data_IF_858591883628
#
_entry.id   IF_858591883628
#
_cell.length_a   1.000
_cell.length_b   1.000
_cell.length_c   1.000
_cell.angle_alpha   90.00
_cell.angle_beta   90.00
_cell.angle_gamma   90.00
#
_symmetry.space_group_name_H-M   'P 1'
#
loop_
_entity.id
_entity.type
_entity.pdbx_description
1 polymer ?
#
# COMPACT_ATOMS: atom_id res chain seq x y z
N UNK A 1 28.74 40.45 15.59
CA UNK A 1 28.29 39.99 14.15
C UNK A 1 28.69 38.52 13.72
N UNK A 2 29.69 37.89 14.31
CA UNK A 2 30.41 36.52 13.86
C UNK A 2 28.92 35.42 14.93
N UNK A 3 28.28 35.83 15.97
CA UNK A 3 27.80 34.98 16.73
C UNK A 3 26.32 34.71 15.94
N UNK A 4 26.13 35.94 15.45
CA UNK A 4 24.19 35.94 14.69
C UNK A 4 24.76 35.14 13.49
N UNK A 5 25.61 35.01 12.83
CA UNK A 5 25.98 34.35 12.08
C UNK A 5 25.89 32.72 12.22
N UNK A 6 27.01 32.60 13.01
CA UNK A 6 26.69 30.98 13.29
C UNK A 6 25.23 30.45 13.95
N UNK A 7 24.73 30.96 14.45
CA UNK A 7 23.26 31.01 15.15
C UNK A 7 22.08 30.77 14.49
N UNK A 8 22.34 31.52 13.05
CA UNK A 8 21.45 31.34 11.84
C UNK A 8 21.73 29.91 10.97
N UNK A 9 22.79 30.03 11.28
CA UNK A 9 23.34 28.38 10.04
C UNK A 9 22.92 27.56 10.66
N UNK A 10 23.21 27.01 12.39
CA UNK A 10 23.10 26.33 13.12
C UNK A 10 21.44 26.24 13.00
N UNK A 11 20.57 27.24 13.32
CA UNK A 11 19.30 27.06 12.68
C UNK A 11 18.55 26.50 12.10
N UNK A 12 19.37 26.36 10.65
CA UNK A 12 19.11 26.67 9.50
C UNK A 12 19.31 25.08 8.68
N UNK A 13 20.24 24.46 9.25
CA UNK A 13 20.23 23.03 9.15
C UNK A 13 19.58 22.67 10.20
N UNK A 14 19.07 22.22 11.55
CA UNK A 14 18.44 22.12 12.51
C UNK A 14 16.49 21.44 11.84
N UNK A 15 16.36 22.49 10.91
CA UNK A 15 14.94 22.60 9.85
C UNK A 15 14.91 22.01 8.73
N UNK A 16 15.94 21.32 8.35
CA UNK A 16 16.17 20.31 6.97
C UNK A 16 15.05 18.99 7.92
N UNK A 17 13.86 19.16 7.77
CA UNK A 17 12.94 17.97 7.78
C UNK A 17 13.98 16.76 6.92
N UNK A 18 14.27 15.89 7.57
CA UNK A 18 14.28 14.51 6.51
C UNK A 18 13.50 13.71 6.19
N UNK A 19 14.46 13.86 4.83
CA UNK A 19 13.68 13.31 3.58
C UNK A 19 13.09 11.69 4.13
N UNK A 20 11.79 11.36 3.52
CA UNK A 20 11.56 10.02 3.80
C UNK A 20 12.01 8.96 3.32
N UNK A 21 12.89 8.35 2.90
CA UNK A 21 13.41 7.11 2.58
C UNK A 21 12.19 6.34 2.22
N UNK A 22 11.65 5.95 1.17
CA UNK A 22 11.10 4.97 0.45
C UNK A 22 12.14 3.52 0.28
N UNK A 23 11.79 2.36 0.38
CA UNK A 23 12.11 0.90 0.14
C UNK A 23 11.66 1.21 -1.45
N UNK A 24 12.10 1.01 -2.36
CA UNK A 24 12.16 0.53 -3.73
C UNK A 24 11.16 -0.09 -4.29
N UNK A 25 11.11 -1.50 -4.26
CA UNK A 25 10.35 -2.32 -4.55
C UNK A 25 8.78 -2.05 -3.75
N UNK A 26 8.37 -1.57 -2.43
CA UNK A 26 7.09 -1.45 -1.51
C UNK A 26 6.87 0.04 -1.51
N UNK A 27 7.95 0.71 -2.21
CA UNK A 27 7.41 2.31 -2.06
C UNK A 27 6.99 2.64 -0.26
N UNK A 28 7.17 1.38 0.47
CA UNK A 28 7.17 1.74 1.58
C UNK A 28 7.76 2.68 2.54
N UNK A 29 7.46 3.52 3.52
CA UNK A 29 8.83 3.76 4.31
C UNK A 29 9.60 3.52 4.69
N UNK A 30 11.16 3.22 4.91
CA UNK A 30 11.65 1.92 5.81
C UNK A 30 11.42 2.42 7.01
N UNK A 31 11.05 3.29 7.56
CA UNK A 31 10.48 2.82 9.45
C UNK A 31 8.91 1.88 8.82
N UNK A 32 8.73 1.47 8.39
CA UNK A 32 7.10 0.73 8.30
C UNK A 32 5.97 1.70 7.49
N UNK A 33 5.22 1.06 7.38
CA UNK A 33 3.98 1.34 6.78
C UNK A 33 2.80 2.06 8.07
N UNK A 34 2.61 3.27 7.51
CA UNK A 34 1.59 3.95 8.84
C UNK A 34 0.06 3.22 9.10
N UNK A 35 -0.49 2.45 8.44
CA UNK A 35 -1.30 1.65 8.31
C UNK A 35 -1.68 0.17 7.04
N UNK A 36 -2.68 -0.82 7.23
CA UNK A 36 -2.40 -1.63 6.15
C UNK A 36 -3.96 -1.66 5.97
N UNK A 37 -4.62 -2.12 5.06
CA UNK A 37 -5.56 -2.33 3.91
C UNK A 37 -4.91 -3.70 3.39
N UNK A 38 -5.61 -4.58 3.83
CA UNK A 38 -5.53 -6.40 3.41
C UNK A 38 -6.92 -6.35 2.68
N UNK A 39 -6.83 -7.15 1.41
CA UNK A 39 -7.51 -7.64 0.07
C UNK A 39 -7.61 -9.51 0.29
N UNK A 40 -8.41 -9.74 0.54
CA UNK A 40 -8.23 -11.00 0.21
C UNK A 40 -9.27 -11.56 -0.83
N UNK A 41 -8.58 -12.38 -1.92
CA UNK A 41 -9.39 -13.10 -3.17
C UNK A 41 -9.13 -14.18 -2.47
N UNK A 42 -10.72 -14.44 -2.41
CA UNK A 42 -11.29 -16.22 -2.56
C UNK A 42 -10.86 -16.73 -4.30
N UNK A 43 -10.18 -17.82 -3.98
CA UNK A 43 -9.43 -18.49 -5.74
C UNK A 43 -9.84 -19.53 -5.76
N UNK A 44 -11.20 -19.84 -5.02
CA UNK A 44 -11.50 -21.34 -4.75
C UNK A 44 -12.81 -21.40 -6.09
N UNK A 45 -13.40 -20.53 -6.57
CA UNK A 45 -14.36 -20.61 -7.71
C UNK A 45 -13.54 -19.95 -8.78
N UNK A 46 -13.80 -20.17 -10.28
CA UNK A 46 -13.52 -19.00 -11.23
C UNK A 46 -14.92 -18.07 -11.39
N UNK A 47 -14.14 -16.98 -11.46
CA UNK A 47 -15.03 -15.84 -11.23
C UNK A 47 -15.40 -15.45 -12.92
N UNK A 48 -16.69 -14.77 -13.00
CA UNK A 48 -17.06 -14.28 -14.51
C UNK A 48 -16.02 -13.26 -14.99
N UNK A 49 -16.16 -12.79 -16.23
CA UNK A 49 -15.18 -11.55 -16.71
C UNK A 49 -15.74 -10.34 -15.85
N UNK A 50 -17.50 -10.41 -15.50
CA UNK A 50 -17.96 -9.11 -15.08
C UNK A 50 -17.55 -8.77 -13.54
N UNK A 51 -17.33 -9.80 -12.86
CA UNK A 51 -16.98 -9.82 -11.56
C UNK A 51 -15.23 -9.54 -11.36
N UNK A 52 -14.46 -9.68 -12.51
CA UNK A 52 -12.89 -9.40 -12.33
C UNK A 52 -12.67 -8.17 -11.89
N UNK A 53 -13.74 -8.15 -13.06
CA UNK A 53 -14.03 -6.57 -13.76
C UNK A 53 -14.29 -5.08 -12.26
N UNK A 54 -15.07 -5.87 -11.52
CA UNK A 54 -15.83 -5.37 -10.67
C UNK A 54 -15.24 -5.29 -9.24
N UNK A 55 -14.02 -6.03 -9.05
CA UNK A 55 -13.06 -6.38 -8.22
C UNK A 55 -11.79 -5.74 -8.98
N UNK A 56 -11.08 -5.12 -9.67
CA UNK A 56 -10.13 -4.34 -10.29
C UNK A 56 -10.66 -3.34 -9.32
N UNK A 57 -12.17 -2.51 -10.13
CA UNK A 57 -12.76 -1.46 -9.99
C UNK A 57 -12.71 -0.66 -8.75
N UNK A 58 -13.12 -1.80 -7.64
CA UNK A 58 -13.51 -1.60 -6.45
C UNK A 58 -11.75 -1.07 -5.94
N UNK A 59 -10.64 -2.33 -6.30
CA UNK A 59 -9.53 -2.01 -6.01
C UNK A 59 -8.96 -0.75 -6.07
N UNK A 60 -9.27 -0.40 -7.69
CA UNK A 60 -8.85 1.00 -8.07
C UNK A 60 -9.25 2.10 -6.89
N UNK A 61 -10.83 2.29 -6.19
CA UNK A 61 -11.05 2.63 -5.53
C UNK A 61 -10.69 2.99 -4.46
N UNK A 62 -10.09 1.62 -3.97
CA UNK A 62 -9.33 1.81 -2.62
C UNK A 62 -8.25 2.26 -2.93
N UNK A 63 -7.31 2.39 -4.14
CA UNK A 63 -5.99 2.87 -3.97
C UNK A 63 -6.35 4.43 -4.06
N UNK A 64 -7.24 4.82 -4.83
CA UNK A 64 -7.30 6.12 -4.81
C UNK A 64 -7.56 7.11 -3.41
N UNK A 65 -8.25 6.42 -2.73
CA UNK A 65 -9.05 6.75 -1.40
C UNK A 65 -7.23 6.71 -0.37
N UNK A 66 -6.62 5.20 -0.48
CA UNK A 66 -6.02 4.90 0.63
C UNK A 66 -5.06 6.55 0.75
N UNK A 67 -5.39 6.68 2.55
CA UNK A 67 -4.01 7.73 2.65
C UNK A 67 -2.70 7.22 2.61
N UNK A 68 -1.53 8.44 2.28
CA UNK A 68 -0.17 8.50 1.91
C UNK A 68 0.37 7.37 3.36
N UNK A 69 1.47 6.77 2.56
CA UNK A 69 1.83 5.71 3.12
C UNK A 69 1.49 4.20 4.07
N UNK A 70 -0.07 4.30 3.64
CA UNK A 70 -0.68 3.25 4.16
C UNK A 70 -0.23 1.73 2.70
N UNK A 71 -0.08 0.85 3.21
CA UNK A 71 -0.18 -0.44 2.27
C UNK A 71 -1.42 -1.26 2.15
N UNK A 72 -1.24 -1.38 0.99
CA UNK A 72 -2.16 -2.80 0.22
C UNK A 72 -1.33 -3.53 0.17
N UNK A 73 -2.20 -4.92 0.97
CA UNK A 73 -1.33 -6.34 0.72
C UNK A 73 -2.55 -7.21 0.25
N UNK A 74 -2.53 -7.47 -0.75
CA UNK A 74 -3.24 -8.37 -1.61
C UNK A 74 -3.46 -9.93 -1.20
N UNK A 75 -4.12 -10.63 -0.61
CA UNK A 75 -3.65 -12.42 -0.29
C UNK A 75 -4.85 -12.99 -0.80
N UNK A 76 -4.43 -14.38 -1.11
CA UNK A 76 -5.13 -15.34 -1.89
C UNK A 76 -5.55 -16.35 -0.64
N UNK A 77 -6.59 -17.02 -0.79
CA UNK A 77 -7.06 -18.52 -0.17
C UNK A 77 -7.68 -19.29 -1.25
N UNK A 78 -7.21 -20.65 -0.91
CA UNK A 78 -7.80 -21.54 -2.13
C UNK A 78 -8.15 -22.94 -0.70
N UNK A 79 -8.61 -23.78 -1.51
CA UNK A 79 -9.17 -24.61 -0.40
C UNK A 79 -8.62 -25.21 0.55
N UNK A 80 -7.29 -25.24 0.44
CA UNK A 80 -6.36 -25.42 1.33
C UNK A 80 -6.06 -24.28 3.05
N UNK A 81 -7.03 -22.84 2.61
CA UNK A 81 -6.69 -21.82 3.24
C UNK A 81 -6.19 -20.76 2.93
N UNK A 82 -5.48 -19.73 3.90
CA UNK A 82 -4.70 -18.42 3.54
C UNK A 82 -3.95 -18.84 2.85
N UNK A 83 -3.10 -18.16 1.96
CA UNK A 83 -1.75 -17.90 1.80
C UNK A 83 -1.21 -16.77 2.76
N UNK A 84 -0.85 -16.69 3.55
CA UNK A 84 0.04 -16.32 4.52
C UNK A 84 0.73 -15.04 4.11
N UNK A 85 1.58 -15.02 2.38
CA UNK A 85 2.33 -14.47 2.02
C UNK A 85 1.02 -13.64 0.97
N UNK A 86 1.57 -12.34 0.96
CA UNK A 86 0.30 -11.31 0.16
C UNK A 86 1.29 -11.32 -1.41
N UNK A 87 0.39 -11.83 -2.48
CA UNK A 87 0.61 -11.41 -3.94
C UNK A 87 1.21 -10.19 -4.65
N UNK A 88 0.77 -9.52 -3.58
CA UNK A 88 1.40 -7.99 -3.90
C UNK A 88 1.08 -7.20 -2.37
N UNK A 89 2.27 -6.58 -2.04
CA UNK A 89 2.09 -5.27 -0.61
C UNK A 89 3.08 -4.35 -1.08
N UNK A 90 2.28 -2.83 -1.27
CA UNK A 90 2.81 -1.68 -1.71
C UNK A 90 2.60 -0.80 -1.06
N UNK A 91 2.89 0.55 -1.00
CA UNK A 91 2.26 1.83 -0.07
C UNK A 91 2.20 2.81 -1.16
N UNK A 92 1.02 3.28 -0.50
CA UNK A 92 0.75 4.68 -1.45
C UNK A 92 1.97 5.69 -1.50
N UNK A 93 2.69 5.88 -2.73
CA UNK A 93 3.93 7.30 -1.90
C UNK A 93 3.43 8.65 -2.16
N UNK A 94 1.79 8.55 -2.59
CA UNK A 94 1.63 9.94 -2.21
C UNK A 94 1.27 10.44 -3.54
N UNK A 95 0.46 10.94 -4.08
CA UNK A 95 -0.42 11.74 -5.42
C UNK A 95 0.11 13.11 -5.56
N UNK A 96 -0.69 13.76 -7.09
CA UNK A 96 -0.05 14.69 -7.41
C UNK A 96 -0.59 15.89 -6.66
N UNK A 97 -2.25 15.68 -6.16
CA UNK A 97 -3.04 16.85 -5.38
C UNK A 97 -2.20 16.96 -4.09
N UNK A 98 -1.46 15.89 -3.93
CA UNK A 98 -0.80 16.11 -2.16
C UNK A 98 0.30 16.76 -2.61
N UNK A 99 0.79 17.66 -3.26
CA UNK A 99 2.01 17.80 -3.68
C UNK A 99 3.03 18.68 -2.72
N UNK A 100 1.93 19.77 -2.06
CA UNK A 100 2.31 20.64 -0.88
C UNK A 100 2.85 19.34 0.13
N UNK A 101 1.95 18.92 0.55
CA UNK A 101 2.01 18.06 2.06
C UNK A 101 3.60 17.39 1.33
N UNK A 102 3.60 16.41 0.50
CA UNK A 102 4.87 15.88 -0.34
C UNK A 102 6.47 17.19 0.14
N UNK A 103 6.25 18.24 -0.66
CA UNK A 103 6.74 19.01 -0.52
C UNK A 103 7.99 19.68 1.06
N UNK A 104 6.53 19.39 1.65
CA UNK A 104 6.94 19.85 3.07
C UNK A 104 7.49 18.67 4.05
N UNK A 105 7.34 18.26 3.61
CA UNK A 105 7.86 16.38 4.07
C UNK A 105 9.54 15.59 3.35
N UNK A 106 9.91 16.95 3.04
CA UNK A 106 11.24 16.68 1.99
C UNK A 106 11.24 15.64 0.93
N UNK A 107 9.84 15.28 0.63
CA UNK A 107 9.98 14.81 -0.77
C UNK A 107 9.64 15.68 -1.92
N UNK A 108 10.59 15.10 -2.85
CA UNK A 108 11.05 15.74 -3.95
C UNK A 108 9.37 16.54 -4.65
N UNK A 109 9.30 17.36 -4.91
CA UNK A 109 8.21 18.42 -5.21
C UNK A 109 8.55 18.43 -7.11
N UNK A 110 8.59 17.11 -7.74
CA UNK A 110 8.87 16.88 -8.95
C UNK A 110 7.49 16.27 -9.34
N UNK A 111 6.83 16.69 -10.19
CA UNK A 111 5.45 16.28 -10.65
C UNK A 111 5.34 14.94 -11.28
N UNK A 112 6.94 14.84 -12.07
CA UNK A 112 6.85 13.67 -13.04
C UNK A 112 7.53 12.83 -12.20
N UNK A 113 8.22 12.84 -11.21
CA UNK A 113 8.64 11.53 -10.35
C UNK A 113 7.24 11.11 -9.86
N UNK A 114 6.17 12.07 -8.61
CA UNK A 114 5.36 11.90 -8.10
C UNK A 114 4.22 10.92 -9.18
N UNK A 115 3.89 11.70 -10.13
CA UNK A 115 2.93 10.64 -10.92
C UNK A 115 3.39 9.14 -11.36
N UNK A 116 4.93 9.10 -11.68
CA UNK A 116 5.20 8.37 -11.75
C UNK A 116 4.96 6.89 -11.08
N UNK A 117 5.62 7.49 -9.43
CA UNK A 117 5.60 6.85 -8.43
C UNK A 117 4.33 6.32 -7.91
N UNK A 118 3.47 6.99 -8.20
CA UNK A 118 1.74 6.84 -7.92
C UNK A 118 1.58 5.85 -9.30
N UNK A 119 1.64 5.52 -10.08
CA UNK A 119 1.61 4.70 -11.53
C UNK A 119 1.90 3.48 -11.04
N UNK A 120 3.24 3.38 -10.65
CA UNK A 120 4.13 2.13 -9.94
C UNK A 120 2.79 1.36 -8.87
N UNK A 121 2.39 2.40 -8.44
CA UNK A 121 1.79 2.17 -7.15
C UNK A 121 0.56 0.86 -7.46
N UNK A 122 -0.16 1.93 -8.15
CA UNK A 122 -1.52 1.46 -9.06
C UNK A 122 -1.26 -0.05 -9.75
N UNK A 123 -0.31 0.56 -10.67
CA UNK A 123 0.57 -0.99 -11.54
C UNK A 123 0.51 -2.17 -10.89
N UNK A 124 1.25 -2.09 -9.81
CA UNK A 124 1.58 -3.55 -8.95
C UNK A 124 0.40 -4.06 -8.65
N UNK A 125 -0.63 -3.10 -8.30
CA UNK A 125 -1.57 -4.26 -7.17
C UNK A 125 -2.61 -4.57 -8.46
N UNK A 126 -2.70 -4.32 -9.13
CA UNK A 126 -3.70 -4.64 -10.86
C UNK A 126 -2.99 -5.89 -11.34
N UNK A 127 -1.63 -5.57 -11.85
CA UNK A 127 -1.10 -6.90 -12.41
C UNK A 127 -0.73 -8.09 -11.36
N UNK A 128 -0.71 -7.89 -9.92
CA UNK A 128 -0.80 -8.99 -9.40
C UNK A 128 -2.27 -9.74 -8.86
N UNK A 129 -3.33 -8.92 -9.27
CA UNK A 129 -4.81 -9.38 -9.60
C UNK A 129 -5.38 -9.97 -10.86
N UNK A 130 -4.51 -9.35 -11.79
CA UNK A 130 -4.59 -10.51 -12.81
C UNK A 130 -4.20 -11.82 -13.13
N UNK A 131 -2.79 -11.70 -12.40
CA UNK A 131 -1.50 -13.09 -12.47
C UNK A 131 -2.67 -13.91 -11.20
N UNK A 132 -3.55 -13.39 -10.12
CA UNK A 132 -4.42 -14.39 -10.07
C UNK A 132 -5.42 -14.78 -10.41
N UNK A 133 -6.14 -14.09 -11.24
CA UNK A 133 -7.13 -14.10 -11.98
C UNK A 133 -6.72 -15.05 -13.49
N UNK A 134 -5.75 -15.15 -13.56
CA UNK A 134 -5.30 -16.06 -14.86
C UNK A 134 -5.11 -17.94 -14.60
N UNK A 135 -4.90 -17.92 -13.03
CA UNK A 135 -4.74 -19.44 -12.55
C UNK A 135 -6.26 -20.02 -13.08
N UNK A 136 -6.41 -21.30 -13.00
CA UNK A 136 -7.30 -21.85 -12.96
C UNK A 136 -7.65 -22.57 -11.42
N UNK A 137 -8.88 -22.31 -11.21
CA UNK A 137 -9.39 -22.15 -9.98
C UNK A 137 -10.64 -24.13 -10.00
N UNK A 138 -9.89 -24.21 -9.15
CA UNK A 138 -10.67 -25.71 -8.87
C UNK A 138 -11.13 -26.52 -7.20
N UNK A 139 -11.61 -25.69 -6.53
CA UNK A 139 -11.92 -26.10 -4.89
C UNK A 139 -12.75 -26.86 -5.02
N UNK A 140 -13.12 -27.39 -3.85
CA UNK A 140 -14.78 -28.26 -3.73
C UNK A 140 -15.41 -27.37 -2.33
N UNK A 141 -14.75 -26.54 -1.57
CA UNK A 141 -15.52 -25.90 -0.87
C UNK A 141 -13.88 -24.52 -0.68
N UNK A 142 -15.04 -23.59 0.13
CA UNK A 142 -13.98 -21.95 0.19
C UNK A 142 -14.14 -22.46 2.25
N UNK A 143 -12.78 -22.23 2.47
CA UNK A 143 -12.69 -22.27 4.29
C UNK A 143 -12.36 -20.39 4.01
N UNK A 144 -13.72 -19.55 4.04
CA UNK A 144 -13.25 -18.18 4.01
C UNK A 144 -13.77 -17.94 5.34
N UNK A 145 -14.27 -18.47 6.24
CA UNK A 145 -14.35 -17.93 7.54
C UNK A 145 -13.23 -18.04 8.77
N UNK A 146 -12.40 -19.07 8.03
CA UNK A 146 -11.09 -19.58 8.83
C UNK A 146 -9.98 -18.90 8.15
N UNK A 147 -10.19 -18.09 7.20
CA UNK A 147 -8.83 -17.84 6.63
C UNK A 147 -9.10 -16.24 6.83
N UNK A 148 -10.64 -15.69 7.07
CA UNK A 148 -10.62 -14.10 7.52
C UNK A 148 -9.57 -14.52 9.35
N UNK A 149 -10.00 -15.42 9.82
CA UNK A 149 -9.61 -15.13 10.86
C UNK A 149 -7.99 -15.99 11.15
N UNK A 150 -7.28 -16.19 10.07
CA UNK A 150 -5.79 -16.47 10.23
C UNK A 150 -5.54 -15.10 9.66
N UNK A 151 -5.93 -14.44 8.56
CA UNK A 151 -5.45 -13.02 8.17
C UNK A 151 -5.29 -11.91 9.06
N UNK A 152 -6.17 -12.05 10.21
CA UNK A 152 -6.36 -10.87 11.21
C UNK A 152 -4.70 -11.10 11.90
N UNK A 153 -4.26 -12.12 11.99
CA UNK A 153 -2.91 -13.04 12.91
C UNK A 153 -1.37 -12.18 11.65
N UNK A 154 -2.14 -12.15 10.54
CA UNK A 154 -1.09 -11.92 9.96
C UNK A 154 -0.68 -11.00 9.40
N UNK A 155 -2.04 -10.24 9.20
CA UNK A 155 -1.47 -8.48 8.70
C UNK A 155 -0.95 -7.56 9.81
N UNK A 156 0.22 -6.86 8.62
CA UNK A 156 0.77 -6.25 9.98
C UNK A 156 0.27 -5.01 10.65
N UNK A 157 0.72 -4.88 12.08
CA UNK A 157 -0.31 -4.12 12.85
C UNK A 157 0.58 -2.27 12.66
N UNK A 158 -0.22 -1.37 12.61
CA UNK A 158 -0.03 0.02 12.51
C UNK A 158 1.23 -0.03 13.24
N UNK A 159 1.93 0.92 13.18
CA UNK A 159 2.86 1.86 13.24
C UNK A 159 2.51 2.83 14.73
N UNK A 160 1.00 3.69 14.28
CA UNK A 160 0.58 4.42 15.00
C UNK A 160 -0.78 3.93 15.43
N UNK A 161 -1.32 3.74 16.50
CA UNK A 161 -2.33 3.27 17.58
C UNK A 161 -3.89 3.87 16.73
N UNK A 162 -3.21 4.96 16.22
CA UNK A 162 -4.62 5.80 15.59
C UNK A 162 -5.09 5.74 14.05
N UNK A 163 -4.26 4.13 13.82
CA UNK A 163 -4.48 3.61 12.26
C UNK A 163 -5.42 2.38 12.11
N UNK A 164 -6.47 2.51 11.63
CA UNK A 164 -7.55 1.94 11.49
C UNK A 164 -6.49 0.19 10.28
N UNK A 165 -7.44 -0.52 10.72
CA UNK A 165 -7.17 -1.99 9.62
C UNK A 165 -8.61 -2.04 8.97
N UNK A 166 -8.50 -1.69 7.81
CA UNK A 166 -9.45 -2.39 7.34
C UNK A 166 -9.27 -3.55 6.15
N UNK A 167 -10.62 -3.93 6.30
CA UNK A 167 -10.86 -5.19 5.72
C UNK A 167 -11.95 -5.25 4.28
N UNK A 168 -11.46 -5.73 3.38
CA UNK A 168 -12.34 -4.89 1.92
C UNK A 168 -12.45 -7.06 1.27
#
# INVERSE_FOLDING_TARGET
LLIALVGAGVFLTINTEKEVALDKDSLCPKTGARGTVAVLLDTTDELALVTKNEVKDKILEIQRTLPRFYQVSVYTLNETGLNEKPVASICNPGRLDQRDELAQQGLTANPVLIERKYGEFESAILLAIDSVFEKEFSAKQSPLLASLQELSGVIPKPVDIDDAVYLA
#
